data_IF_788699044441
#
_entry.id   IF_788699044441
#
_cell.length_a   1.000
_cell.length_b   1.000
_cell.length_c   1.000
_cell.angle_alpha   90.00
_cell.angle_beta   90.00
_cell.angle_gamma   90.00
#
_symmetry.space_group_name_H-M   'P 1'
#
loop_
_entity.id
_entity.type
_entity.pdbx_description
1 polymer ?
#
# COMPACT_ATOMS: atom_id res chain seq x y z
N UNK A 1 0.55 -9.62 19.50
CA UNK A 1 0.56 -9.40 17.84
C UNK A 1 0.25 -8.09 17.55
N UNK A 2 1.48 -7.20 16.83
CA UNK A 2 1.06 -5.86 16.17
C UNK A 2 0.13 -6.13 15.41
N UNK A 3 -0.86 -5.18 15.28
CA UNK A 3 -1.71 -5.32 13.63
C UNK A 3 -1.19 -4.19 12.62
N UNK A 4 -1.27 -4.98 11.58
CA UNK A 4 -0.96 -3.50 10.25
C UNK A 4 -1.89 -2.64 10.00
N UNK A 5 -3.17 -2.72 10.54
CA UNK A 5 -4.04 -1.83 10.81
C UNK A 5 -3.60 -0.59 11.13
N UNK A 6 -3.99 0.67 10.32
CA UNK A 6 -3.71 2.20 11.38
C UNK A 6 -3.27 2.58 9.57
N UNK A 7 -2.69 3.91 10.20
CA UNK A 7 -2.15 4.96 8.82
C UNK A 7 -0.48 4.96 9.08
N UNK A 8 0.11 4.31 7.53
CA UNK A 8 1.60 4.56 7.10
C UNK A 8 1.95 5.49 6.30
N UNK A 9 2.78 6.15 6.48
CA UNK A 9 3.29 7.04 5.65
C UNK A 9 4.50 6.28 4.70
N UNK A 10 4.01 6.43 3.08
CA UNK A 10 4.77 5.91 2.31
C UNK A 10 6.12 6.95 2.33
N UNK A 11 7.17 5.98 1.41
CA UNK A 11 8.43 6.85 1.17
C UNK A 11 8.96 6.84 -0.44
N UNK A 12 9.37 7.66 -1.14
CA UNK A 12 9.56 7.56 -2.70
C UNK A 12 11.02 7.07 -2.11
N UNK A 13 11.38 5.96 -2.83
CA UNK A 13 13.04 4.92 -2.41
C UNK A 13 14.12 5.51 -3.59
N UNK A 14 13.53 6.69 -4.38
CA UNK A 14 14.62 7.45 -5.23
C UNK A 14 15.04 8.38 -4.52
N UNK A 15 14.22 9.58 -3.62
CA UNK A 15 14.22 10.62 -3.56
C UNK A 15 14.03 10.71 -2.00
N UNK A 16 13.98 10.06 -1.00
CA UNK A 16 13.42 9.93 0.13
C UNK A 16 12.97 10.25 0.84
N UNK A 17 11.86 11.13 -0.14
CA UNK A 17 10.83 12.06 0.93
C UNK A 17 9.35 11.49 0.49
N UNK A 18 8.23 11.99 1.97
CA UNK A 18 7.27 11.29 2.01
C UNK A 18 5.76 11.46 0.49
N UNK A 19 5.65 10.37 -0.16
CA UNK A 19 4.64 10.64 -0.99
C UNK A 19 2.65 10.78 -0.43
N UNK A 20 2.53 9.54 0.21
CA UNK A 20 1.12 9.58 0.77
C UNK A 20 0.83 8.80 2.53
N UNK A 21 -0.18 9.21 2.83
CA UNK A 21 -0.45 8.30 3.90
C UNK A 21 -1.72 7.08 3.47
N UNK A 22 -1.21 6.19 4.02
CA UNK A 22 -2.15 5.12 3.38
C UNK A 22 -2.37 4.58 4.58
N UNK A 23 -3.87 4.54 4.35
CA UNK A 23 -4.90 3.71 5.64
C UNK A 23 -4.96 2.36 5.88
N UNK A 24 -4.45 1.49 6.32
CA UNK A 24 -4.96 -0.13 6.09
C UNK A 24 -6.11 -0.11 7.03
N UNK A 25 -6.95 -1.04 6.88
CA UNK A 25 -8.02 -1.55 7.87
C UNK A 25 -8.21 -3.08 7.43
N UNK A 26 -8.92 -3.73 8.41
CA UNK A 26 -9.21 -5.12 8.71
C UNK A 26 -10.90 -4.97 7.28
N UNK A 27 -11.13 -5.92 6.31
CA UNK A 27 -11.99 -6.41 5.86
C UNK A 27 -12.45 -7.81 5.69
N UNK A 28 -13.10 -8.12 6.85
CA UNK A 28 -13.43 -9.58 7.01
C UNK A 28 -11.69 -10.14 7.89
N UNK A 29 -11.24 -11.25 6.51
CA UNK A 29 -10.50 -11.88 7.01
C UNK A 29 -9.09 -11.24 6.03
N UNK A 30 -9.52 -10.29 5.23
CA UNK A 30 -8.48 -9.89 4.88
C UNK A 30 -8.61 -8.49 5.01
N UNK A 31 -7.27 -7.61 4.67
CA UNK A 31 -6.63 -6.38 4.61
C UNK A 31 -7.10 -5.41 3.13
N UNK A 32 -7.66 -4.55 3.47
CA UNK A 32 -7.92 -3.21 2.51
C UNK A 32 -7.03 -1.93 2.20
N UNK A 33 -6.12 -1.25 1.71
CA UNK A 33 -5.82 0.12 2.05
C UNK A 33 -6.03 0.74 1.19
N UNK A 34 -6.41 2.71 1.52
CA UNK A 34 -6.60 3.25 0.89
C UNK A 34 -5.72 4.83 1.04
N UNK A 35 -5.70 5.43 0.04
CA UNK A 35 -4.35 6.75 -0.07
C UNK A 35 -5.82 7.46 0.91
N UNK A 36 -5.00 7.76 2.29
CA UNK A 36 -5.60 8.84 2.63
C UNK A 36 -5.90 9.92 2.68
N UNK A 37 -4.36 10.51 2.52
CA UNK A 37 -3.64 11.93 2.16
C UNK A 37 -2.48 11.87 1.53
N UNK A 38 -2.53 13.00 -0.02
CA UNK A 38 -1.19 12.74 -1.04
C UNK A 38 -0.59 14.14 -0.09
N UNK A 39 0.72 13.76 0.10
CA UNK A 39 1.93 14.67 0.60
C UNK A 39 2.85 14.74 -0.37
N UNK A 40 2.47 14.96 -1.49
CA UNK A 40 3.44 15.61 -2.93
C UNK A 40 2.92 17.19 -2.64
N UNK A 41 3.43 17.98 -2.57
CA UNK A 41 3.18 19.40 -3.11
C UNK A 41 2.72 19.92 -4.56
N UNK A 42 2.82 18.81 -5.63
CA UNK A 42 2.64 18.90 -7.08
C UNK A 42 1.17 18.04 -6.74
N UNK A 43 0.96 17.16 -6.03
CA UNK A 43 -0.30 16.59 -6.24
C UNK A 43 -1.35 17.68 -6.07
N UNK A 44 -2.06 17.27 -7.15
CA UNK A 44 -3.68 17.99 -7.63
C UNK A 44 -4.80 17.25 -6.67
N UNK A 45 -6.20 18.30 -5.98
CA UNK A 45 -6.49 17.61 -4.69
C UNK A 45 -7.62 16.99 -6.13
N UNK A 46 -7.85 17.24 -6.82
CA UNK A 46 -8.72 17.06 -7.49
C UNK A 46 -8.50 15.41 -9.02
N UNK A 47 -7.27 15.33 -8.52
CA UNK A 47 -6.54 14.14 -9.24
C UNK A 47 -7.34 12.69 -9.72
N UNK A 48 -8.11 12.01 -10.22
CA UNK A 48 -8.61 10.81 -10.69
C UNK A 48 -7.41 10.15 -11.39
N UNK A 49 -7.79 8.76 -11.41
CA UNK A 49 -6.74 8.00 -12.07
C UNK A 49 -7.29 7.31 -12.92
N UNK A 50 -6.80 7.93 -14.35
CA UNK A 50 -7.35 7.68 -15.94
C UNK A 50 -6.61 6.20 -16.25
N UNK A 51 -5.76 5.65 -15.60
CA UNK A 51 -4.96 4.78 -16.12
C UNK A 51 -5.36 3.59 -14.95
N UNK A 52 -5.98 3.63 -14.19
CA UNK A 52 -6.66 2.32 -13.52
C UNK A 52 -7.52 1.87 -14.28
N UNK A 53 -7.43 0.32 -13.85
CA UNK A 53 -8.26 -0.76 -14.07
C UNK A 53 -9.64 -0.77 -13.81
N UNK A 54 -10.66 -1.14 -13.92
CA UNK A 54 -12.41 -1.47 -13.43
C UNK A 54 -13.07 -0.15 -12.60
N UNK A 55 -13.48 -1.06 -11.95
CA UNK A 55 -13.72 0.20 -10.62
C UNK A 55 -13.33 1.33 -10.08
N UNK A 56 -11.64 1.42 -10.41
CA UNK A 56 -10.70 2.17 -9.65
C UNK A 56 -10.73 3.34 -11.29
N UNK A 57 -11.29 3.09 -12.26
CA UNK A 57 -10.94 3.66 -13.63
C UNK A 57 -11.91 5.36 -13.05
N UNK A 58 -10.93 6.48 -13.59
CA UNK A 58 -11.77 7.59 -12.90
C UNK A 58 -12.13 8.12 -11.66
N UNK A 59 -11.74 7.04 -10.72
CA UNK A 59 -11.59 7.37 -9.23
C UNK A 59 -10.62 8.52 -8.98
N UNK A 60 -11.50 9.13 -7.71
CA UNK A 60 -10.27 10.28 -7.23
C UNK A 60 -8.96 9.67 -6.33
N UNK A 61 -7.60 9.96 -6.73
CA UNK A 61 -7.02 9.41 -6.11
C UNK A 61 -6.67 9.33 -4.51
N UNK A 62 -7.12 10.20 -4.04
CA UNK A 62 -7.48 10.33 -2.63
C UNK A 62 -8.39 9.89 -2.36
N UNK A 63 -8.64 8.66 -1.10
CA UNK A 63 -9.69 7.55 -0.88
C UNK A 63 -9.11 6.10 -1.63
N UNK A 64 -8.65 6.58 -2.84
CA UNK A 64 -8.61 5.34 -3.72
C UNK A 64 -8.51 3.99 -3.52
N UNK A 65 -8.87 2.81 -3.43
CA UNK A 65 -8.28 1.79 -2.47
C UNK A 65 -7.33 0.56 -3.49
N UNK A 66 -6.34 0.94 -3.04
CA UNK A 66 -4.95 0.30 -3.64
C UNK A 66 -4.56 -0.71 -3.37
N UNK A 67 -5.14 -1.43 -2.39
CA UNK A 67 -4.51 -2.36 -1.40
C UNK A 67 -5.63 -3.69 -1.25
N UNK A 68 -5.69 -4.57 -1.95
CA UNK A 68 -7.30 -5.61 -1.87
C UNK A 68 -6.47 -7.00 -1.43
N UNK A 69 -7.19 -7.79 -0.98
CA UNK A 69 -7.16 -9.04 -0.85
C UNK A 69 -5.83 -9.90 0.06
N UNK A 70 -4.89 -8.80 0.64
CA UNK A 70 -4.10 -9.36 1.47
C UNK A 70 -4.42 -9.99 2.96
N UNK A 71 -4.23 -11.12 2.79
CA UNK A 71 -3.84 -12.13 3.97
C UNK A 71 -2.77 -12.35 5.19
N UNK A 72 -3.05 -12.87 6.47
CA UNK A 72 -2.47 -13.41 6.81
C UNK A 72 -1.49 -14.40 6.72
N UNK A 73 -0.25 -14.43 6.52
CA UNK A 73 0.35 -15.74 6.04
C UNK A 73 0.29 -16.97 6.90
N UNK A 74 -0.18 -18.07 7.05
CA UNK A 74 -0.21 -18.77 8.19
C UNK A 74 1.24 -19.27 9.06
N UNK A 75 2.18 -19.60 7.71
CA UNK A 75 3.66 -20.02 7.68
C UNK A 75 4.66 -19.12 8.12
N UNK A 76 4.64 -17.57 8.62
CA UNK A 76 5.20 -16.50 8.55
C UNK A 76 4.60 -15.67 9.67
N UNK A 77 5.18 -15.51 10.83
CA UNK A 77 4.31 -14.18 11.95
C UNK A 77 4.68 -13.13 11.15
N UNK A 78 3.67 -12.30 11.47
CA UNK A 78 3.66 -10.71 11.28
C UNK A 78 4.05 -10.36 9.58
N UNK A 79 3.39 -11.30 8.97
CA UNK A 79 3.59 -11.30 7.34
C UNK A 79 1.93 -11.55 6.74
N UNK A 80 1.84 -10.59 5.66
CA UNK A 80 0.57 -10.72 4.97
C UNK A 80 0.85 -11.06 3.40
N UNK A 81 -0.12 -11.69 2.60
CA UNK A 81 0.18 -11.77 1.03
C UNK A 81 -0.95 -12.51 0.48
N UNK A 82 -0.88 -12.54 -0.76
CA UNK A 82 -2.14 -13.50 -1.32
C UNK A 82 -2.37 -12.08 -2.08
N UNK A 83 -2.73 -10.88 -1.68
CA UNK A 83 -3.25 -9.79 -2.41
C UNK A 83 -2.37 -8.67 -3.37
N UNK A 84 -3.42 -7.75 -3.44
CA UNK A 84 -2.70 -6.97 -4.82
C UNK A 84 -2.22 -5.31 -4.20
N UNK A 85 -1.42 -4.48 -4.59
CA UNK A 85 -1.32 -3.22 -4.77
C UNK A 85 -1.02 -2.19 -6.16
N UNK A 86 -1.87 -1.45 -6.33
CA UNK A 86 -2.39 -0.68 -7.53
C UNK A 86 -0.94 0.22 -7.60
N UNK A 87 -0.36 0.46 -8.60
CA UNK A 87 0.51 2.23 -8.54
C UNK A 87 -0.39 3.13 -8.92
N UNK A 88 -1.39 4.19 -8.40
CA UNK A 88 -2.18 5.02 -9.24
C UNK A 88 -1.48 5.78 -10.50
N UNK A 89 -0.01 6.27 -9.97
CA UNK A 89 0.92 6.45 -11.53
C UNK A 89 0.71 6.26 -12.58
N UNK A 90 0.63 4.66 -12.77
CA UNK A 90 0.82 4.47 -13.97
C UNK A 90 -0.25 2.66 -14.37
N UNK A 91 -1.31 2.92 -13.24
CA UNK A 91 -2.77 2.17 -13.35
C UNK A 91 -1.93 0.47 -13.10
N UNK A 92 -1.03 0.00 -12.74
CA UNK A 92 -0.87 -1.04 -12.82
C UNK A 92 -0.85 -1.84 -11.47
N UNK A 93 -1.63 -3.22 -11.45
CA UNK A 93 -1.84 -3.96 -10.54
C UNK A 93 -0.29 -4.94 -9.65
N UNK A 94 0.14 -5.02 -8.82
CA UNK A 94 1.17 -5.96 -8.34
C UNK A 94 0.83 -7.00 -7.39
N UNK A 95 1.56 -8.24 -7.06
CA UNK A 95 1.33 -8.94 -6.73
C UNK A 95 1.47 -7.77 -5.33
N UNK A 96 1.25 -8.39 -3.84
CA UNK A 96 1.68 -7.92 -2.62
C UNK A 96 2.11 -8.35 -1.67
N UNK A 97 3.01 -8.51 -1.08
CA UNK A 97 3.60 -8.91 0.11
C UNK A 97 4.01 -8.16 1.63
N UNK A 98 3.23 -8.28 2.33
CA UNK A 98 3.85 -7.06 3.54
C UNK A 98 4.44 -7.82 4.77
N UNK A 99 5.72 -7.09 5.07
CA UNK A 99 5.87 -7.48 6.84
C UNK A 99 5.81 -6.52 7.73
N UNK A 100 5.47 -6.46 9.11
CA UNK A 100 5.61 -5.65 10.08
C UNK A 100 7.27 -6.34 10.47
N UNK A 101 7.80 -5.16 10.93
CA UNK A 101 9.34 -5.40 11.33
C UNK A 101 9.76 -3.83 12.11
N UNK A 102 10.36 -4.27 13.15
CA UNK A 102 11.01 -3.04 14.78
C UNK A 102 9.93 -3.22 14.99
N UNK A 103 9.47 -4.24 15.75
CA UNK A 103 8.32 -3.37 16.79
C UNK A 103 7.07 -3.44 16.23
N UNK A 104 6.94 -3.22 14.73
CA UNK A 104 5.84 -2.59 14.27
C UNK A 104 5.63 -0.90 13.72
N UNK A 105 6.58 -0.50 14.67
CA UNK A 105 6.45 1.16 13.55
C UNK A 105 6.82 0.83 12.12
N UNK A 106 7.54 -0.34 11.66
CA UNK A 106 7.49 -0.05 10.21
C UNK A 106 7.22 -1.51 9.58
N UNK A 107 6.53 -0.70 8.27
CA UNK A 107 6.07 -1.88 7.21
C UNK A 107 6.91 -2.01 5.56
N UNK A 108 7.14 -3.52 5.58
CA UNK A 108 8.01 -3.52 4.52
C UNK A 108 7.03 -4.14 3.69
N UNK A 109 7.56 -3.34 2.32
CA UNK A 109 6.22 -3.57 1.28
C UNK A 109 6.84 -4.33 -0.07
N UNK A 110 6.72 -5.22 -0.63
CA UNK A 110 7.34 -5.78 -1.35
C UNK A 110 6.05 -6.11 -2.45
N UNK A 111 5.68 -5.49 -3.78
CA UNK A 111 5.06 -5.46 -5.17
C UNK A 111 6.00 -5.90 -5.88
N UNK A 112 5.48 -7.11 -6.29
CA UNK A 112 6.47 -7.75 -7.85
C UNK A 112 5.27 -8.46 -8.89
N UNK A 113 5.71 -8.69 -9.55
CA UNK A 113 5.48 -9.58 -11.31
C UNK A 113 5.21 -11.01 -11.39
N UNK A 114 4.53 -11.60 -11.24
CA UNK A 114 4.80 -12.89 -11.45
C UNK A 114 5.25 -13.48 -10.07
N UNK A 115 6.82 -14.37 -9.91
CA UNK A 115 7.34 -14.70 -8.93
C UNK A 115 8.41 -13.02 -7.76
N UNK A 116 8.23 -13.43 -6.85
CA UNK A 116 8.65 -12.15 -5.77
C UNK A 116 9.87 -11.89 -5.90
N UNK A 117 10.82 -12.60 -6.40
CA UNK A 117 12.07 -12.07 -7.15
C UNK A 117 12.28 -10.90 -8.09
N UNK A 118 11.03 -10.99 -9.27
CA UNK A 118 10.92 -9.79 -9.57
C UNK A 118 9.83 -8.85 -9.58
N UNK A 119 10.87 -7.72 -8.34
CA UNK A 119 10.08 -6.49 -7.63
C UNK A 119 10.71 -5.50 -6.99
N UNK A 120 10.07 -4.82 -6.53
CA UNK A 120 10.49 -3.94 -5.55
C UNK A 120 9.91 -3.95 -4.43
N UNK A 121 11.39 -3.93 -3.19
CA UNK A 121 10.69 -3.22 -1.88
C UNK A 121 11.15 -2.10 -1.56
N UNK A 122 9.85 -1.84 -0.39
CA UNK A 122 9.59 -0.07 -0.24
C UNK A 122 9.18 -0.41 1.64
N UNK A 123 10.06 0.87 2.68
CA UNK A 123 9.48 0.40 3.79
C UNK A 123 8.45 1.57 4.04
N UNK A 124 7.40 1.37 4.99
CA UNK A 124 6.63 2.79 4.95
C UNK A 124 6.35 2.74 6.69
N UNK A 125 6.40 3.77 6.84
CA UNK A 125 6.82 4.62 8.72
C UNK A 125 4.93 4.78 8.86
N UNK A 126 5.05 3.78 9.98
CA UNK A 126 3.63 3.93 11.08
C UNK A 126 3.44 5.38 11.35
N UNK A 127 2.35 5.96 11.18
CA UNK A 127 1.96 7.08 11.31
C UNK A 127 1.76 6.90 12.70
N UNK A 128 1.97 7.52 13.96
CA UNK A 128 1.26 7.50 15.03
C UNK A 128 0.00 8.51 15.74
N UNK A 129 -0.81 8.49 16.08
CA UNK A 129 -1.70 9.63 16.14
C UNK A 129 -0.47 11.17 16.86
#
# INVERSE_FOLDING_TARGET
MSSPVGLWKTIDDKTGQPRSVVRIEANGQELVGFIHQRLDPKAKPDAVCSSCPGDRLNQPIQGLNIIRGLKANPKETNTWEGGTILDPENGSDYRLRIKLIEGGHKLELRGYVGTPLLGRTQVWLRQEP
#
